data_IF_525547492324
#
_entry.id   IF_525547492324
#
_cell.length_a   1.000
_cell.length_b   1.000
_cell.length_c   1.000
_cell.angle_alpha   90.00
_cell.angle_beta   90.00
_cell.angle_gamma   90.00
#
_symmetry.space_group_name_H-M   'P 1'
#
loop_
_entity.id
_entity.type
_entity.pdbx_description
1 polymer ?
#
# COMPACT_ATOMS: atom_id res chain seq x y z
N UNK A 1 19.38 -48.06 -51.42
CA UNK A 1 21.00 -47.14 -51.25
C UNK A 1 21.19 -46.43 -50.41
N UNK A 2 21.77 -46.67 -49.24
CA UNK A 2 22.07 -46.02 -47.67
C UNK A 2 22.71 -44.66 -48.24
N UNK A 3 22.56 -43.69 -47.51
CA UNK A 3 23.60 -42.86 -46.47
C UNK A 3 22.78 -41.62 -45.73
N UNK A 4 22.16 -42.07 -44.08
CA UNK A 4 22.77 -41.48 -43.15
C UNK A 4 22.81 -39.90 -42.52
N UNK A 5 22.05 -39.52 -42.43
CA UNK A 5 21.97 -39.33 -40.67
C UNK A 5 22.67 -38.48 -40.18
N UNK A 6 22.93 -37.07 -39.59
CA UNK A 6 22.98 -36.97 -38.48
C UNK A 6 22.17 -35.54 -37.84
N UNK A 7 20.99 -36.13 -36.59
CA UNK A 7 20.31 -35.09 -36.33
C UNK A 7 21.14 -34.92 -34.57
N UNK A 8 21.27 -33.53 -34.71
CA UNK A 8 21.66 -33.00 -32.80
C UNK A 8 20.69 -32.91 -32.00
N UNK A 9 20.63 -34.14 -31.25
CA UNK A 9 19.80 -34.09 -29.87
C UNK A 9 20.99 -34.02 -28.85
N UNK A 10 20.59 -32.32 -28.00
CA UNK A 10 21.16 -32.20 -26.84
C UNK A 10 20.72 -33.27 -25.92
N UNK A 11 21.12 -34.09 -25.13
CA UNK A 11 21.28 -35.13 -24.65
C UNK A 11 21.28 -34.88 -22.73
N UNK A 12 19.89 -34.90 -21.65
CA UNK A 12 19.35 -34.96 -20.70
C UNK A 12 20.46 -35.81 -20.21
N UNK A 13 21.71 -35.36 -18.63
CA UNK A 13 22.07 -36.21 -18.08
C UNK A 13 21.45 -36.09 -16.61
N UNK A 14 20.24 -37.06 -16.40
CA UNK A 14 20.28 -37.96 -15.06
C UNK A 14 21.73 -38.86 -14.74
N UNK A 15 22.30 -38.49 -13.59
CA UNK A 15 23.22 -39.11 -13.05
C UNK A 15 22.60 -39.01 -11.69
N UNK A 16 22.64 -40.31 -11.16
CA UNK A 16 22.39 -40.96 -10.00
C UNK A 16 23.30 -41.90 -9.76
N UNK A 17 23.91 -41.61 -8.64
CA UNK A 17 25.09 -42.68 -7.86
C UNK A 17 24.84 -42.35 -6.15
N UNK A 18 24.09 -43.18 -5.87
CA UNK A 18 24.46 -43.69 -4.08
C UNK A 18 25.44 -44.30 -4.33
N UNK A 19 26.36 -44.16 -3.14
CA UNK A 19 27.45 -44.65 -2.39
C UNK A 19 27.60 -44.01 -0.89
N UNK A 20 27.26 -45.18 -0.13
CA UNK A 20 27.06 -44.92 1.40
C UNK A 20 28.19 -45.12 1.81
N UNK A 21 29.27 -44.39 2.52
CA UNK A 21 30.15 -44.63 3.57
C UNK A 21 30.36 -43.75 4.78
N UNK A 22 29.69 -43.94 5.98
CA UNK A 22 30.04 -44.05 7.42
C UNK A 22 30.06 -42.65 7.65
N UNK A 23 29.58 -42.33 8.83
CA UNK A 23 29.33 -41.04 10.00
C UNK A 23 30.96 -40.44 10.12
N UNK A 24 31.63 -39.49 9.56
CA UNK A 24 32.18 -38.50 11.05
C UNK A 24 31.44 -37.22 11.20
N UNK A 25 31.10 -36.54 12.03
CA UNK A 25 30.50 -35.55 11.93
C UNK A 25 31.35 -34.53 11.83
N UNK A 26 30.65 -33.27 11.06
CA UNK A 26 30.99 -31.90 10.83
C UNK A 26 30.37 -31.09 11.28
N UNK A 27 30.25 -30.03 11.98
CA UNK A 27 29.46 -29.26 12.35
C UNK A 27 28.45 -28.48 11.10
N UNK A 28 27.25 -28.88 11.34
CA UNK A 28 26.50 -27.90 10.12
C UNK A 28 26.37 -26.26 10.36
N UNK A 29 27.30 -26.18 10.09
CA UNK A 29 27.14 -24.36 9.99
C UNK A 29 26.40 -24.45 8.21
N UNK A 30 25.35 -23.94 9.24
CA UNK A 30 23.88 -23.60 8.19
C UNK A 30 24.96 -22.24 7.37
N UNK A 31 25.00 -21.81 6.30
CA UNK A 31 24.84 -21.42 5.06
C UNK A 31 24.17 -20.92 5.02
N UNK A 32 23.82 -19.79 5.59
CA UNK A 32 22.34 -18.73 5.10
C UNK A 32 23.33 -18.22 3.78
N UNK A 33 22.41 -19.28 3.09
CA UNK A 33 22.05 -18.17 1.67
C UNK A 33 21.48 -16.83 1.53
N UNK A 34 22.05 -15.38 1.56
CA UNK A 34 21.53 -14.05 2.19
C UNK A 34 21.03 -14.12 0.36
N UNK A 35 19.67 -14.49 0.92
CA UNK A 35 18.55 -13.57 -0.36
C UNK A 35 19.39 -12.88 -1.08
N UNK A 36 20.01 -12.43 -2.29
CA UNK A 36 19.97 -11.66 -3.51
C UNK A 36 19.40 -10.39 -2.79
N UNK A 37 20.15 -8.96 -2.52
CA UNK A 37 19.61 -7.78 -2.28
C UNK A 37 18.74 -7.40 -2.94
N UNK A 38 17.28 -7.57 -2.25
CA UNK A 38 15.96 -6.73 -3.21
C UNK A 38 16.14 -5.46 -3.41
N UNK A 39 15.90 -5.08 -4.95
CA UNK A 39 16.38 -4.23 -5.26
C UNK A 39 15.97 -2.98 -5.16
N UNK A 40 16.21 -1.95 -4.24
CA UNK A 40 15.53 -0.76 -3.77
C UNK A 40 15.10 0.35 -4.63
N UNK A 41 14.05 0.42 -5.32
CA UNK A 41 13.80 1.19 -5.73
C UNK A 41 12.58 2.13 -5.21
N UNK A 42 13.80 3.14 -5.67
CA UNK A 42 13.10 4.55 -5.25
C UNK A 42 12.37 5.91 -5.63
N UNK A 43 12.48 5.54 -7.38
CA UNK A 43 11.52 6.54 -7.71
C UNK A 43 10.92 5.49 -9.51
N UNK A 44 9.70 6.34 -9.86
CA UNK A 44 8.60 5.58 -10.56
C UNK A 44 9.81 5.10 -11.67
N UNK A 45 10.61 6.08 -12.28
CA UNK A 45 11.59 5.00 -13.04
C UNK A 45 12.48 3.86 -13.03
N UNK A 46 12.33 3.91 -11.97
CA UNK A 46 13.01 2.35 -11.21
C UNK A 46 11.85 1.10 -11.53
N UNK A 47 10.67 1.50 -10.87
CA UNK A 47 9.63 0.44 -10.71
C UNK A 47 9.04 0.26 -12.88
N UNK A 48 9.35 1.29 -13.28
CA UNK A 48 8.41 1.09 -14.69
C UNK A 48 10.08 0.57 -15.29
N UNK A 49 10.68 0.82 -15.40
CA UNK A 49 12.21 -0.06 -16.01
C UNK A 49 12.23 -1.06 -15.65
N UNK A 50 12.26 -1.45 -14.09
CA UNK A 50 11.80 -3.05 -14.16
C UNK A 50 10.72 -3.61 -14.11
N UNK A 51 9.69 -3.11 -14.39
CA UNK A 51 8.13 -3.84 -14.66
C UNK A 51 8.04 -5.37 -14.76
N UNK A 52 8.72 -5.92 -15.93
CA UNK A 52 9.24 -7.08 -15.99
C UNK A 52 9.56 -8.11 -15.30
N UNK A 53 9.75 -7.80 -14.33
CA UNK A 53 10.36 -8.40 -13.21
C UNK A 53 9.45 -8.33 -11.52
N UNK A 54 8.58 -7.04 -11.55
CA UNK A 54 7.69 -7.14 -10.65
C UNK A 54 6.89 -8.07 -10.30
N UNK A 55 6.17 -8.48 -9.37
CA UNK A 55 5.08 -9.09 -8.85
C UNK A 55 3.84 -8.73 -9.69
N UNK A 56 3.16 -9.43 -9.60
CA UNK A 56 1.85 -8.62 -10.55
C UNK A 56 1.27 -7.27 -10.04
N UNK A 57 1.11 -7.94 -8.54
CA UNK A 57 0.51 -6.42 -7.49
C UNK A 57 1.29 -5.22 -7.95
N UNK A 58 2.75 -5.03 -7.91
CA UNK A 58 3.67 -3.77 -7.50
C UNK A 58 3.18 -3.68 -9.50
N UNK A 59 3.66 -4.64 -10.26
CA UNK A 59 3.38 -4.35 -11.53
C UNK A 59 1.80 -3.54 -12.09
N UNK A 60 0.91 -4.07 -11.39
CA UNK A 60 -0.54 -3.70 -11.76
C UNK A 60 -0.30 -1.96 -11.62
N UNK A 61 0.02 -1.44 -10.28
CA UNK A 61 -0.11 -0.03 -10.05
C UNK A 61 1.31 0.61 -11.07
N UNK A 62 1.88 0.21 -11.50
CA UNK A 62 2.97 0.70 -12.43
C UNK A 62 1.93 0.85 -13.73
N UNK A 63 1.34 -0.23 -14.12
CA UNK A 63 0.80 0.05 -15.46
C UNK A 63 -1.04 1.32 -15.08
N UNK A 64 -1.24 1.21 -14.58
CA UNK A 64 -2.21 2.03 -13.95
C UNK A 64 -1.21 3.81 -13.55
N UNK A 65 -0.41 3.67 -13.84
CA UNK A 65 0.60 4.92 -13.92
C UNK A 65 0.82 5.87 -14.89
N UNK A 66 1.26 4.38 -15.97
CA UNK A 66 1.53 4.84 -16.92
C UNK A 66 0.28 4.73 -18.13
N UNK A 67 -0.62 4.41 -18.11
CA UNK A 67 -1.86 5.01 -18.40
C UNK A 67 -2.47 6.23 -17.84
N UNK A 68 -2.38 6.51 -16.89
CA UNK A 68 -2.93 7.81 -16.12
C UNK A 68 -2.15 9.00 -16.73
N UNK A 69 -0.54 8.58 -16.90
CA UNK A 69 -0.07 9.85 -18.06
C UNK A 69 0.43 9.61 -19.15
N UNK A 70 -0.14 8.68 -19.73
CA UNK A 70 -0.49 8.12 -21.59
C UNK A 70 0.49 8.13 -22.24
N UNK A 71 1.58 7.58 -21.45
CA UNK A 71 2.99 7.13 -21.82
C UNK A 71 3.49 5.79 -21.62
N UNK A 72 4.18 4.87 -22.45
CA UNK A 72 5.03 3.98 -21.84
C UNK A 72 6.66 4.20 -21.77
N UNK A 73 7.17 5.17 -21.73
CA UNK A 73 8.22 6.11 -21.48
C UNK A 73 8.41 6.07 -20.33
N UNK A 74 9.66 5.29 -19.48
CA UNK A 74 9.49 5.46 -17.72
C UNK A 74 10.13 6.86 -17.61
N UNK A 75 11.41 7.14 -18.28
CA UNK A 75 11.66 8.60 -17.73
C UNK A 75 10.69 9.70 -18.08
N UNK A 76 9.95 9.60 -19.18
CA UNK A 76 8.73 10.92 -19.30
C UNK A 76 7.78 10.67 -18.47
N UNK A 77 7.14 9.07 -17.62
CA UNK A 77 6.20 9.36 -16.65
C UNK A 77 6.41 9.68 -15.26
N UNK A 78 7.72 9.31 -15.13
CA UNK A 78 8.63 9.92 -14.12
C UNK A 78 8.37 11.07 -13.53
N UNK A 79 9.21 11.80 -14.84
CA UNK A 79 9.14 13.39 -14.78
C UNK A 79 7.67 14.07 -14.93
N UNK A 80 6.68 13.58 -15.40
CA UNK A 80 5.33 13.99 -15.36
C UNK A 80 4.71 13.51 -13.79
N UNK A 81 4.53 12.52 -13.52
CA UNK A 81 4.34 11.85 -12.12
C UNK A 81 4.65 12.81 -11.13
N UNK A 82 6.27 12.69 -10.93
CA UNK A 82 6.81 13.58 -9.74
C UNK A 82 6.94 15.20 -9.83
N UNK A 83 5.48 15.41 -10.40
CA UNK A 83 5.45 16.94 -10.23
C UNK A 83 4.10 17.20 -10.12
N UNK A 84 2.95 15.96 -9.90
CA UNK A 84 1.40 15.72 -9.96
C UNK A 84 1.66 16.49 -7.96
N UNK A 85 0.56 17.14 -8.25
CA UNK A 85 0.01 17.69 -6.77
C UNK A 85 -1.42 16.58 -6.35
N UNK A 86 -1.69 16.28 -7.44
CA UNK A 86 -3.14 15.53 -7.61
C UNK A 86 -3.13 14.13 -8.20
N UNK A 87 -3.80 13.12 -7.85
CA UNK A 87 -3.26 12.16 -8.25
C UNK A 87 -4.72 11.19 -8.05
N UNK A 88 -5.26 10.37 -9.06
CA UNK A 88 -6.60 10.04 -8.71
C UNK A 88 -6.46 8.19 -9.32
N UNK A 89 -6.40 7.44 -8.50
CA UNK A 89 -6.07 5.46 -8.86
C UNK A 89 -7.35 5.14 -8.13
N UNK A 90 -8.85 5.85 -8.43
CA UNK A 90 -9.68 4.54 -7.82
C UNK A 90 -9.96 3.71 -8.81
N UNK A 91 -10.60 2.46 -8.74
CA UNK A 91 -11.21 1.66 -9.48
C UNK A 91 -10.62 1.07 -10.20
N UNK A 92 -8.85 0.38 -9.52
CA UNK A 92 -8.35 0.01 -10.54
C UNK A 92 -7.49 -1.61 -10.16
N UNK A 93 -8.08 -2.05 -8.94
CA UNK A 93 -8.04 -3.47 -8.28
C UNK A 93 -6.47 -3.33 -8.05
N UNK A 94 -6.14 -2.38 -7.27
CA UNK A 94 -4.75 -1.90 -6.63
C UNK A 94 -4.24 -2.78 -5.40
N UNK A 95 -3.41 -3.18 -5.12
CA UNK A 95 -2.79 -3.68 -4.02
C UNK A 95 -1.68 -3.47 -2.97
N UNK A 96 -0.79 -2.92 -4.30
CA UNK A 96 0.55 -2.60 -3.85
C UNK A 96 0.58 -1.18 -4.43
N UNK A 97 0.92 -0.60 -3.12
CA UNK A 97 1.27 1.05 -3.54
C UNK A 97 2.77 1.29 -3.24
N UNK A 98 3.60 0.52 -3.72
CA UNK A 98 5.13 0.97 -3.26
C UNK A 98 5.86 1.32 -4.59
N UNK A 99 5.03 1.93 -5.56
CA UNK A 99 5.27 2.62 -6.94
C UNK A 99 5.21 3.88 -6.47
N UNK A 100 4.28 4.09 -5.82
CA UNK A 100 4.12 5.84 -5.23
C UNK A 100 4.85 6.69 -4.28
N UNK A 101 5.40 5.40 -3.82
CA UNK A 101 6.50 5.98 -2.77
C UNK A 101 7.23 7.17 -2.94
N UNK A 102 8.00 7.40 -4.15
CA UNK A 102 8.54 8.40 -4.92
C UNK A 102 7.77 9.86 -4.96
N UNK A 103 6.31 9.35 -5.14
CA UNK A 103 5.26 10.71 -5.35
C UNK A 103 5.18 11.91 -4.34
N UNK A 104 6.37 12.23 -3.48
CA UNK A 104 6.12 13.16 -2.56
C UNK A 104 5.65 14.56 -2.78
N UNK A 105 5.46 15.09 -4.10
CA UNK A 105 4.51 16.08 -4.17
C UNK A 105 2.95 16.21 -4.41
N UNK A 106 2.54 15.04 -4.09
CA UNK A 106 1.19 14.80 -3.72
C UNK A 106 0.39 15.70 -2.30
N UNK A 107 -0.52 16.40 -3.57
CA UNK A 107 -1.14 17.00 -1.64
C UNK A 107 -2.47 16.30 -1.32
N UNK A 108 -3.03 15.83 -2.63
CA UNK A 108 -4.28 14.70 -3.03
C UNK A 108 -3.89 13.88 -3.50
N UNK A 109 -4.52 12.30 -2.68
CA UNK A 109 -4.37 11.36 -3.54
C UNK A 109 -6.10 10.53 -3.45
N UNK A 110 -6.40 10.09 -4.73
CA UNK A 110 -7.55 9.21 -4.55
C UNK A 110 -7.08 7.57 -4.39
N UNK A 111 -7.48 6.72 -3.40
CA UNK A 111 -7.06 5.40 -3.83
C UNK A 111 -8.59 4.28 -3.52
N UNK A 112 -10.27 5.12 -3.33
CA UNK A 112 -10.80 4.11 -3.31
C UNK A 112 -11.15 3.38 -4.46
N UNK A 113 -12.21 2.08 -4.12
CA UNK A 113 -12.08 1.05 -4.76
C UNK A 113 -11.43 0.03 -5.08
N UNK A 114 -10.37 -0.15 -3.94
CA UNK A 114 -9.37 -1.09 -4.66
C UNK A 114 -8.84 -2.24 -3.62
N UNK A 115 -7.89 -3.01 -3.30
CA UNK A 115 -8.02 -3.92 -2.50
C UNK A 115 -6.34 -3.63 -1.75
N UNK A 116 -6.15 -2.41 -1.23
CA UNK A 116 -5.01 -1.85 -0.44
C UNK A 116 -5.58 -2.75 1.10
N UNK A 117 -4.59 -3.03 1.90
CA UNK A 117 -3.86 -3.36 3.15
C UNK A 117 -2.70 -2.97 3.54
N UNK A 118 -2.02 -2.58 3.11
CA UNK A 118 -0.66 -2.25 3.37
C UNK A 118 -0.26 -0.84 3.19
N UNK A 119 -0.63 0.52 4.12
CA UNK A 119 -0.17 1.33 3.72
C UNK A 119 1.45 1.80 3.86
N UNK A 120 2.22 0.97 4.23
CA UNK A 120 3.64 1.38 4.40
C UNK A 120 3.93 2.32 3.64
N UNK A 121 3.78 2.34 2.13
CA UNK A 121 4.51 2.88 0.94
C UNK A 121 4.42 4.61 1.34
N UNK A 122 2.65 4.52 2.09
CA UNK A 122 2.52 5.73 2.09
C UNK A 122 3.31 7.32 3.01
N UNK A 123 4.02 6.32 3.86
CA UNK A 123 4.45 6.83 4.93
C UNK A 123 5.69 8.73 4.34
N UNK A 124 6.02 8.17 3.29
CA UNK A 124 6.80 9.15 2.63
C UNK A 124 6.11 10.35 1.85
N UNK A 125 4.84 10.32 1.87
CA UNK A 125 3.92 11.45 0.96
C UNK A 125 3.45 12.83 2.43
N UNK A 126 4.33 13.13 2.70
CA UNK A 126 4.09 14.12 4.21
C UNK A 126 3.22 15.46 3.72
N UNK A 127 3.13 15.80 2.65
CA UNK A 127 2.98 16.92 1.90
C UNK A 127 1.07 16.53 1.41
N UNK A 128 0.40 15.21 1.91
CA UNK A 128 -0.61 15.15 1.55
C UNK A 128 -1.48 15.91 2.27
N UNK A 129 -3.05 16.51 1.73
CA UNK A 129 -3.56 17.49 2.40
C UNK A 129 -5.12 16.44 2.51
N UNK A 130 -5.11 15.23 1.48
CA UNK A 130 -6.33 15.06 0.95
C UNK A 130 -6.16 13.49 0.80
N UNK A 131 -6.88 12.56 1.37
CA UNK A 131 -6.47 11.04 1.35
C UNK A 131 -7.95 10.55 1.09
N UNK A 132 -8.11 10.04 -0.18
CA UNK A 132 -9.45 8.87 0.09
C UNK A 132 -9.08 7.16 0.27
N UNK A 133 -8.98 6.39 0.61
CA UNK A 133 -8.66 5.30 0.63
C UNK A 133 -10.04 4.59 1.51
N UNK A 134 -11.38 4.57 1.13
CA UNK A 134 -12.48 4.16 1.33
C UNK A 134 -13.02 3.06 0.17
N UNK A 135 -13.35 1.81 0.67
CA UNK A 135 -13.42 1.18 0.20
C UNK A 135 -12.29 -0.30 -0.32
N UNK A 136 -11.69 -0.47 1.07
CA UNK A 136 -10.56 -1.20 0.87
C UNK A 136 -10.21 -2.59 1.82
N UNK A 137 -9.23 -2.93 2.31
CA UNK A 137 -9.24 -4.09 2.79
C UNK A 137 -8.39 -3.85 4.14
N UNK A 138 -8.20 -2.19 4.82
CA UNK A 138 -7.17 -1.77 5.63
C UNK A 138 -7.86 -2.11 7.06
N UNK A 139 -6.65 -2.55 7.64
CA UNK A 139 -6.86 -2.79 9.14
C UNK A 139 -6.00 -2.13 9.86
N UNK A 140 -4.82 -2.34 9.55
CA UNK A 140 -3.86 -0.93 10.07
C UNK A 140 -3.92 0.41 9.32
N UNK A 141 -3.47 0.93 10.25
CA UNK A 141 -3.94 2.97 9.65
C UNK A 141 -2.63 3.42 10.58
N UNK A 142 -1.44 2.82 11.33
CA UNK A 142 -0.44 3.19 11.95
C UNK A 142 0.73 3.73 10.61
N UNK A 143 0.77 3.28 9.56
CA UNK A 143 1.56 4.06 8.32
C UNK A 143 0.95 5.83 8.28
N UNK A 144 -0.13 5.43 8.65
CA UNK A 144 -0.49 7.36 8.80
C UNK A 144 0.22 8.00 9.33
N UNK A 145 0.67 7.78 10.69
CA UNK A 145 0.96 9.18 11.46
C UNK A 145 1.64 10.05 10.82
N UNK A 146 2.47 9.60 10.17
CA UNK A 146 3.34 10.89 9.44
C UNK A 146 3.24 11.81 8.67
N UNK A 147 1.76 11.76 8.65
CA UNK A 147 1.40 12.44 7.44
C UNK A 147 0.12 13.72 7.91
N UNK A 148 0.87 14.31 8.78
CA UNK A 148 0.22 15.62 10.05
C UNK A 148 -0.05 16.81 9.38
N UNK A 149 0.15 16.95 8.14
CA UNK A 149 -0.87 17.88 7.12
C UNK A 149 -2.08 17.45 6.85
N UNK A 150 -2.60 16.65 7.05
CA UNK A 150 -3.45 16.06 6.64
C UNK A 150 -4.68 16.74 6.92
N UNK A 151 -5.45 17.03 6.24
CA UNK A 151 -7.11 17.75 6.53
C UNK A 151 -8.43 17.23 6.43
N UNK A 152 -8.54 16.03 5.20
CA UNK A 152 -9.44 15.61 4.95
C UNK A 152 -9.06 13.81 4.95
N UNK A 153 -9.52 13.01 5.15
CA UNK A 153 -9.14 11.25 5.39
C UNK A 153 -10.62 10.63 5.29
N UNK A 154 -10.86 9.74 3.99
CA UNK A 154 -11.54 8.81 3.98
C UNK A 154 -11.19 7.43 4.11
N UNK A 155 -11.73 6.64 5.18
CA UNK A 155 -11.14 5.26 5.49
C UNK A 155 -12.65 4.29 5.82
N UNK A 156 -13.85 5.00 5.09
CA UNK A 156 -15.01 4.52 4.77
C UNK A 156 -14.84 2.91 4.48
N UNK A 157 -15.68 2.01 4.97
CA UNK A 157 -15.52 0.53 3.75
C UNK A 157 -14.49 0.30 4.19
N UNK A 158 -13.79 -0.28 5.41
CA UNK A 158 -12.52 -1.11 5.45
C UNK A 158 -12.60 -2.31 6.98
N UNK A 159 -11.75 -2.40 7.42
CA UNK A 159 -12.21 -3.07 8.55
C UNK A 159 -11.10 -2.79 9.50
N UNK A 160 -10.86 -1.89 9.92
CA UNK A 160 -9.99 -0.88 11.18
C UNK A 160 -11.20 -0.90 12.36
N UNK A 161 -10.60 -0.97 13.47
CA UNK A 161 -10.80 -1.21 14.54
C UNK A 161 -9.74 -0.72 15.63
N UNK A 162 -8.48 0.03 15.50
CA UNK A 162 -8.13 1.12 16.10
C UNK A 162 -7.51 2.05 15.31
N UNK A 163 -7.84 3.12 16.04
CA UNK A 163 -7.83 4.25 14.98
C UNK A 163 -7.27 5.51 16.81
N UNK A 164 -6.22 4.56 17.39
CA UNK A 164 -5.69 5.78 18.14
C UNK A 164 -4.44 6.58 16.68
N UNK A 165 -3.74 6.20 16.10
CA UNK A 165 -3.01 6.42 15.09
C UNK A 165 -3.42 7.44 14.23
N UNK A 166 -4.77 7.57 14.74
CA UNK A 166 -5.58 9.56 14.11
C UNK A 166 -4.82 10.76 15.32
N UNK A 167 -4.54 10.22 16.19
CA UNK A 167 -4.58 11.20 17.40
C UNK A 167 -3.36 12.41 17.04
N UNK A 168 -2.38 11.58 16.18
CA UNK A 168 -1.27 12.55 15.88
C UNK A 168 -1.47 13.56 14.90
N UNK A 169 -2.83 13.45 14.11
CA UNK A 169 -3.14 14.43 12.64
C UNK A 169 -4.16 15.30 13.10
N UNK A 170 -3.40 16.39 13.96
CA UNK A 170 -3.97 17.50 14.66
C UNK A 170 -4.58 18.29 13.52
N UNK A 171 -4.20 18.34 12.51
CA UNK A 171 -4.77 18.87 11.56
C UNK A 171 -5.77 18.55 10.65
N UNK A 172 -6.66 17.51 11.13
CA UNK A 172 -7.85 17.05 10.18
C UNK A 172 -8.97 17.55 10.62
N UNK A 173 -9.84 18.50 9.93
CA UNK A 173 -11.34 18.66 9.66
C UNK A 173 -11.72 18.21 9.48
N UNK A 174 -11.85 16.86 8.72
CA UNK A 174 -12.97 15.98 8.16
C UNK A 174 -12.29 14.45 8.36
N UNK A 175 -13.22 13.85 8.78
CA UNK A 175 -12.85 12.27 9.05
C UNK A 175 -14.13 11.11 8.46
N UNK A 176 -13.93 10.14 7.30
CA UNK A 176 -14.91 9.50 7.55
C UNK A 176 -14.47 8.26 7.89
N UNK A 177 -15.16 7.51 8.60
CA UNK A 177 -15.13 6.41 9.32
C UNK A 177 -16.01 5.25 8.99
N UNK A 178 -17.12 5.36 8.47
CA UNK A 178 -18.64 4.90 8.22
C UNK A 178 -18.14 3.01 7.63
N UNK A 179 -18.75 2.61 8.46
CA UNK A 179 -18.66 0.75 8.18
C UNK A 179 -16.88 0.31 8.37
N UNK A 180 -16.85 0.11 9.34
CA UNK A 180 -15.55 -0.59 10.77
C UNK A 180 -15.58 -1.00 11.22
N UNK A 181 -14.68 -1.44 12.30
CA UNK A 181 -15.12 -2.36 13.06
C UNK A 181 -14.79 -1.46 14.61
N UNK A 182 -15.04 -0.04 14.74
CA UNK A 182 -14.77 0.96 15.62
C UNK A 182 -15.11 0.16 16.61
N UNK A 183 -14.90 0.03 18.06
CA UNK A 183 -15.96 0.25 19.15
C UNK A 183 -15.53 1.45 20.19
N UNK A 184 -14.32 2.26 20.04
CA UNK A 184 -13.75 3.47 21.20
C UNK A 184 -13.93 4.55 20.51
N UNK A 185 -13.92 5.74 20.57
CA UNK A 185 -13.39 6.87 19.60
C UNK A 185 -12.93 7.92 20.53
N UNK A 186 -12.48 7.80 21.90
CA UNK A 186 -11.96 8.40 22.64
C UNK A 186 -10.27 8.70 22.61
N UNK A 187 -9.32 8.59 21.89
CA UNK A 187 -8.58 8.97 21.40
C UNK A 187 -8.48 10.22 20.23
N UNK A 188 -9.79 10.20 19.70
CA UNK A 188 -9.76 11.42 18.96
C UNK A 188 -10.49 12.65 19.58
N UNK A 189 -10.08 13.27 21.12
CA UNK A 189 -10.44 13.90 21.88
C UNK A 189 -9.18 15.27 21.23
N UNK A 190 -8.14 15.00 21.28
CA UNK A 190 -6.82 15.43 20.73
C UNK A 190 -7.21 16.38 19.12
N UNK A 191 -8.11 15.81 18.51
CA UNK A 191 -8.09 16.42 17.02
C UNK A 191 -8.95 17.52 17.34
N UNK A 192 -8.60 18.73 18.09
CA UNK A 192 -9.66 20.40 18.00
C UNK A 192 -9.84 20.84 17.04
N UNK A 193 -9.68 20.66 15.69
CA UNK A 193 -9.74 21.29 14.31
C UNK A 193 -11.03 20.80 13.85
N UNK A 194 -11.12 19.22 14.14
CA UNK A 194 -12.43 18.56 13.74
C UNK A 194 -13.57 19.12 13.70
N UNK A 195 -14.25 19.13 12.46
CA UNK A 195 -15.31 19.88 12.31
C UNK A 195 -16.66 18.29 11.82
N UNK A 196 -16.22 17.62 11.07
CA UNK A 196 -16.83 16.55 10.41
C UNK A 196 -16.29 15.22 10.87
N UNK A 197 -16.79 14.39 11.77
CA UNK A 197 -17.24 13.09 11.82
C UNK A 197 -17.75 11.69 11.41
N UNK A 198 -18.14 11.52 10.58
CA UNK A 198 -18.76 10.49 9.97
C UNK A 198 -18.19 9.13 10.80
N UNK A 199 -19.19 8.63 11.58
CA UNK A 199 -18.91 7.47 11.87
C UNK A 199 -19.64 6.03 12.21
N UNK A 200 -20.59 5.87 11.38
CA UNK A 200 -22.17 5.51 11.30
C UNK A 200 -21.70 3.66 10.74
N UNK A 201 -22.01 3.27 11.24
CA UNK A 201 -22.01 1.72 11.18
C UNK A 201 -21.12 0.90 11.36
N UNK A 202 -20.56 1.64 12.61
CA UNK A 202 -19.66 0.63 13.67
C UNK A 202 -20.22 0.28 14.87
N UNK A 203 -19.45 -0.89 15.86
CA UNK A 203 -19.77 -1.56 16.48
C UNK A 203 -19.74 -0.87 17.97
N UNK A 204 -19.74 0.60 17.37
CA UNK A 204 -19.79 1.64 19.07
C UNK A 204 -20.20 1.37 20.20
N UNK A 205 -19.56 1.21 21.13
CA UNK A 205 -19.88 1.10 22.94
C UNK A 205 -20.59 2.19 23.52
N UNK A 206 -20.64 3.45 22.50
CA UNK A 206 -21.02 4.39 23.12
C UNK A 206 -20.96 5.66 22.06
N UNK A 207 -22.08 6.64 21.99
CA UNK A 207 -22.45 7.71 21.56
C UNK A 207 -21.81 8.63 21.86
N UNK A 208 -21.26 8.79 22.99
CA UNK A 208 -20.79 10.35 23.45
C UNK A 208 -19.58 10.70 22.60
N UNK A 209 -20.16 12.00 21.87
CA UNK A 209 -18.73 12.10 21.17
C UNK A 209 -17.94 13.02 22.47
N UNK A 210 -16.55 12.94 21.50
CA UNK A 210 -15.56 13.05 22.69
C UNK A 210 -14.82 14.76 21.94
N UNK A 211 -15.31 15.36 21.06
CA UNK A 211 -14.81 16.39 20.67
C UNK A 211 -16.15 17.53 20.68
N UNK A 212 -15.92 18.61 20.91
CA UNK A 212 -16.74 19.72 21.00
C UNK A 212 -16.27 20.73 20.04
N UNK A 213 -17.66 20.90 19.65
CA UNK A 213 -18.99 20.80 20.12
C UNK A 213 -19.75 19.50 19.44
N UNK A 214 -20.55 19.05 20.67
CA UNK A 214 -20.80 17.59 19.92
C UNK A 214 -21.63 17.11 18.74
N UNK A 215 -21.91 17.92 17.83
CA UNK A 215 -22.32 17.73 16.48
C UNK A 215 -21.70 17.53 15.19
N UNK A 216 -20.37 17.50 16.00
CA UNK A 216 -19.16 17.15 14.73
C UNK A 216 -19.33 15.74 14.85
N UNK A 217 -19.62 14.67 16.02
CA UNK A 217 -19.73 13.45 15.67
C UNK A 217 -21.22 13.16 14.88
N UNK A 218 -21.29 12.43 13.79
CA UNK A 218 -22.50 11.81 13.36
C UNK A 218 -22.47 10.71 13.25
N UNK A 219 -23.22 9.88 13.91
CA UNK A 219 -23.28 8.63 14.54
C UNK A 219 -24.90 8.00 13.93
N UNK A 220 -24.82 7.11 13.59
CA UNK A 220 -26.09 6.35 13.13
C UNK A 220 -27.69 6.72 13.76
N UNK A 221 -28.66 7.13 13.03
CA UNK A 221 -29.51 7.28 13.37
C UNK A 221 -30.41 6.36 14.14
N UNK A 222 -31.21 6.49 15.49
CA UNK A 222 -31.98 5.53 16.22
C UNK A 222 -33.22 5.53 15.53
#
# INVERSE_FOLDING_TARGET
>A
MNQLLEKRTVKQKLGGLLLLLSVVGFPAASVAQSQPDTPIFKTFQDWCSNRQQLLPEARRTVDVLLQQVGTSDCDRANQMLSQQERLDLSTFLISDLSPLKGLTHLTSLKLNNNQISDLTPLQTLNNLHELDLSFNRITDISPLQPLTQLARINLSYNQISDISPLQSLTSLIEIYLNHNKIVDISDLKALTKLRFLFIQDNPLTSTQCPINPKYVCRFDRE
#
